data_IF_535612172990
#
_entry.id   IF_535612172990
#
_cell.length_a   1.000
_cell.length_b   1.000
_cell.length_c   1.000
_cell.angle_alpha   90.00
_cell.angle_beta   90.00
_cell.angle_gamma   90.00
#
_symmetry.space_group_name_H-M   'P 1'
#
loop_
_entity.id
_entity.type
_entity.pdbx_description
1 polymer ?
#
# COMPACT_ATOMS: atom_id res chain seq x y z
N UNK A 1 -18.83 -29.26 12.77
CA UNK A 1 -18.18 -28.52 11.21
C UNK A 1 -16.97 -27.29 10.90
N UNK A 2 -15.94 -27.96 10.45
CA UNK A 2 -14.71 -26.92 10.84
C UNK A 2 -14.53 -25.34 9.90
N UNK A 3 -14.42 -24.23 10.50
CA UNK A 3 -14.04 -22.96 9.96
C UNK A 3 -13.03 -23.03 8.29
N UNK A 4 -13.76 -23.06 7.43
CA UNK A 4 -12.87 -23.14 6.48
C UNK A 4 -13.65 -22.73 4.96
N UNK A 5 -14.27 -21.35 5.09
CA UNK A 5 -15.10 -19.89 4.48
C UNK A 5 -14.26 -18.98 4.13
N UNK A 6 -13.30 -18.86 4.07
CA UNK A 6 -12.55 -17.29 3.75
C UNK A 6 -11.51 -17.04 2.69
N UNK A 7 -11.29 -17.97 1.44
CA UNK A 7 -10.56 -18.29 0.35
C UNK A 7 -10.64 -16.66 -0.44
N UNK A 8 -11.38 -16.00 -0.47
CA UNK A 8 -11.62 -14.70 -1.17
C UNK A 8 -11.94 -13.50 -0.56
N UNK A 9 -10.63 -12.58 -0.43
CA UNK A 9 -11.38 -11.54 0.08
C UNK A 9 -12.35 -10.86 -1.13
N UNK A 10 -13.17 -9.70 -0.65
CA UNK A 10 -13.92 -9.23 -1.33
C UNK A 10 -13.43 -8.11 -2.76
N UNK A 11 -11.94 -7.36 -2.02
CA UNK A 11 -11.17 -6.57 -2.47
C UNK A 11 -9.72 -6.63 -2.30
N UNK A 12 -8.64 -6.75 -3.38
CA UNK A 12 -7.53 -6.57 -2.84
C UNK A 12 -6.86 -5.79 -1.84
N UNK A 13 -6.36 -5.86 -1.06
CA UNK A 13 -5.87 -5.43 0.03
C UNK A 13 -4.22 -5.46 0.10
N UNK A 14 -3.36 -4.32 -0.33
CA UNK A 14 -1.48 -4.43 -0.38
C UNK A 14 -1.88 -3.12 0.82
N UNK A 15 -0.88 -4.10 1.94
CA UNK A 15 -0.12 -3.50 2.78
C UNK A 15 0.53 -2.56 2.39
N UNK A 16 0.84 -1.62 3.29
CA UNK A 16 1.71 -0.19 2.98
C UNK A 16 2.97 -0.72 3.12
N UNK A 17 3.28 -2.03 3.40
CA UNK A 17 5.39 -2.25 3.59
C UNK A 17 5.59 -3.37 2.54
N UNK A 18 4.47 -3.46 1.51
CA UNK A 18 4.42 -3.80 0.33
C UNK A 18 5.21 -2.70 -0.66
N UNK A 19 5.25 -1.72 -0.33
CA UNK A 19 5.32 -0.54 -0.89
C UNK A 19 6.93 -0.14 -0.58
N UNK A 20 6.91 -0.27 0.60
CA UNK A 20 8.30 -0.11 1.36
C UNK A 20 9.36 -1.40 0.88
N UNK A 21 10.52 -1.57 0.06
CA UNK A 21 11.21 -2.13 -0.13
C UNK A 21 12.22 -2.30 1.36
N UNK A 22 12.98 -4.07 1.05
CA UNK A 22 14.07 -4.10 1.73
C UNK A 22 14.97 -3.58 1.71
N UNK A 23 15.60 -2.63 1.42
CA UNK A 23 17.02 -1.70 1.05
C UNK A 23 17.65 -0.63 2.17
N UNK A 24 18.68 -0.46 1.73
CA UNK A 24 19.56 0.43 3.00
C UNK A 24 19.32 2.04 2.67
N UNK A 25 18.02 1.70 1.64
CA UNK A 25 17.74 3.28 1.38
C UNK A 25 16.83 3.76 1.68
N UNK A 26 16.48 4.49 3.10
CA UNK A 26 14.98 4.71 4.41
C UNK A 26 14.42 5.62 3.72
N UNK A 27 14.59 6.29 2.42
CA UNK A 27 13.30 6.96 1.97
C UNK A 27 12.78 6.42 0.61
N UNK A 28 13.26 5.35 0.12
CA UNK A 28 13.18 4.39 -1.17
C UNK A 28 11.02 4.02 -1.52
N UNK A 29 10.45 4.29 -1.97
CA UNK A 29 8.87 3.67 -1.94
C UNK A 29 8.69 3.01 -3.20
N UNK A 30 8.36 1.49 -3.53
CA UNK A 30 8.06 1.25 -5.03
C UNK A 30 6.81 1.14 -4.99
N UNK A 31 5.88 1.33 -6.11
CA UNK A 31 4.49 1.31 -6.12
C UNK A 31 4.47 1.00 -7.77
N UNK A 32 3.17 0.85 -8.27
CA UNK A 32 3.01 0.83 -9.31
C UNK A 32 3.29 -1.46 -9.96
N UNK A 33 3.71 -1.30 -11.27
CA UNK A 33 4.62 -2.74 -11.78
C UNK A 33 5.77 -3.31 -10.84
N UNK A 34 6.21 -2.16 -9.77
CA UNK A 34 7.49 -2.78 -8.89
C UNK A 34 7.09 -3.35 -8.21
N UNK A 35 5.97 -3.89 -7.57
CA UNK A 35 5.20 -4.57 -6.62
C UNK A 35 5.17 -6.13 -7.31
N UNK A 36 6.19 -6.90 -6.35
CA UNK A 36 5.82 -8.25 -6.60
C UNK A 36 5.02 -9.05 -5.78
N UNK A 37 4.34 -10.12 -6.14
CA UNK A 37 3.44 -11.02 -5.79
C UNK A 37 3.53 -12.32 -6.20
N UNK A 38 2.93 -12.84 -5.78
CA UNK A 38 2.13 -14.26 -6.20
C UNK A 38 1.35 -14.31 -7.75
N UNK A 39 1.42 -15.35 -8.34
CA UNK A 39 1.42 -15.60 -9.67
C UNK A 39 -0.33 -15.23 -9.61
N UNK A 40 -1.49 -15.59 -8.58
CA UNK A 40 -2.33 -15.28 -8.41
C UNK A 40 -3.18 -13.88 -8.56
N UNK A 41 -1.99 -13.31 -7.40
CA UNK A 41 -2.48 -11.96 -6.87
C UNK A 41 -2.11 -10.72 -7.87
N UNK A 42 -0.54 -11.24 -8.49
CA UNK A 42 -0.61 -10.14 -9.55
C UNK A 42 -1.47 -10.16 -10.57
N UNK A 43 -2.00 -10.72 -11.13
CA UNK A 43 -3.49 -10.71 -12.18
C UNK A 43 -4.25 -9.84 -11.52
N UNK A 44 -4.59 -9.68 -10.04
CA UNK A 44 -5.77 -8.78 -9.59
C UNK A 44 -4.69 -7.45 -8.95
N UNK A 45 -3.99 -7.32 -8.33
CA UNK A 45 -2.88 -6.16 -7.87
C UNK A 45 -2.24 -5.14 -9.19
N UNK A 46 -1.94 -5.85 -10.25
CA UNK A 46 -1.28 -4.95 -11.32
C UNK A 46 -2.33 -4.03 -12.27
N UNK A 47 -3.25 -4.52 -11.99
CA UNK A 47 -4.35 -3.46 -13.40
C UNK A 47 -4.37 -1.97 -12.64
N UNK A 48 -5.02 -1.21 -13.90
CA UNK A 48 -4.48 -0.02 -13.76
C UNK A 48 -5.03 0.97 -12.11
N UNK A 49 -6.29 0.50 -12.15
CA UNK A 49 -6.83 0.62 -10.46
C UNK A 49 -6.46 0.67 -9.41
N UNK A 50 -5.50 -0.61 -9.03
CA UNK A 50 -4.76 -0.77 -7.86
C UNK A 50 -3.18 -0.09 -8.00
N UNK A 51 -2.74 -0.09 -9.52
CA UNK A 51 -1.74 0.69 -9.61
C UNK A 51 -2.04 2.52 -8.78
N UNK A 52 -3.26 2.88 -9.65
CA UNK A 52 -3.15 4.21 -9.14
C UNK A 52 -4.05 4.47 -7.55
N UNK A 53 -4.04 3.63 -6.70
CA UNK A 53 -3.86 3.62 -5.51
C UNK A 53 -2.80 3.29 -4.40
N UNK A 54 -2.22 2.12 -5.21
CA UNK A 54 -0.59 2.37 -4.73
C UNK A 54 0.48 3.54 -4.70
N UNK A 55 0.06 3.88 -6.24
CA UNK A 55 0.68 5.52 -6.09
C UNK A 55 0.14 6.25 -5.13
N UNK A 56 -0.88 6.47 -5.19
CA UNK A 56 -1.41 7.60 -4.14
C UNK A 56 -1.05 7.37 -2.89
N UNK A 57 -1.09 6.15 -2.42
CA UNK A 57 -0.65 5.51 -1.08
C UNK A 57 1.08 5.90 -1.03
N UNK A 58 1.71 6.04 -1.66
CA UNK A 58 2.96 5.99 -1.93
C UNK A 58 3.30 7.49 -2.06
N UNK A 59 2.91 8.41 -2.36
CA UNK A 59 3.34 9.77 -2.63
C UNK A 59 2.79 10.05 -1.04
N UNK A 60 1.57 9.71 -0.68
CA UNK A 60 0.90 10.45 0.37
C UNK A 60 1.82 10.25 1.83
N UNK A 61 2.50 9.00 1.85
CA UNK A 61 3.36 8.35 2.77
C UNK A 61 4.97 9.48 2.56
N UNK A 62 5.33 9.49 1.19
CA UNK A 62 6.42 9.91 1.39
C UNK A 62 6.66 11.67 2.12
N UNK A 63 5.50 12.62 1.51
CA UNK A 63 4.98 13.26 2.11
C UNK A 63 4.98 13.41 3.74
N UNK A 64 4.28 12.51 4.21
CA UNK A 64 4.24 12.27 5.57
C UNK A 64 5.58 11.52 6.55
N UNK A 65 6.35 11.04 6.08
CA UNK A 65 7.61 10.69 6.58
C UNK A 65 8.63 12.38 6.15
N UNK A 66 8.46 12.90 5.25
CA UNK A 66 9.06 14.00 5.12
C UNK A 66 8.55 15.08 6.12
N UNK A 67 7.43 15.44 6.47
CA UNK A 67 6.84 16.25 7.68
C UNK A 67 7.25 15.99 8.61
N UNK A 68 7.25 14.14 8.76
CA UNK A 68 7.61 14.01 10.46
C UNK A 68 9.61 14.01 10.32
N UNK A 69 10.25 14.39 9.45
CA UNK A 69 11.57 14.20 9.27
C UNK A 69 11.85 12.97 9.61
N UNK A 70 11.22 11.68 9.21
CA UNK A 70 11.43 10.55 9.29
C UNK A 70 11.63 9.98 8.24
N UNK A 71 11.11 8.56 8.19
CA UNK A 71 11.45 7.68 7.02
C UNK A 71 10.22 7.05 6.21
N UNK A 72 10.40 6.73 5.43
CA UNK A 72 9.15 5.47 4.62
C UNK A 72 8.61 4.58 5.34
N UNK A 73 9.53 3.39 5.91
CA UNK A 73 9.34 2.60 7.43
C UNK A 73 8.64 2.62 8.38
N UNK A 74 9.01 4.30 8.59
CA UNK A 74 8.39 4.58 10.15
C UNK A 74 6.66 5.35 10.16
N UNK A 75 6.45 5.67 8.79
CA UNK A 75 5.22 6.26 8.35
C UNK A 75 3.67 5.48 9.45
N UNK A 76 3.58 6.00 9.67
CA UNK A 76 2.16 5.38 10.66
C UNK A 76 1.07 5.20 9.77
N UNK A 77 0.67 4.49 9.98
CA UNK A 77 -0.54 4.15 8.37
C UNK A 77 -1.66 4.26 8.85
N UNK A 78 -1.84 4.50 10.59
CA UNK A 78 -3.38 5.51 10.82
C UNK A 78 -3.69 6.50 9.96
N UNK A 79 -2.52 7.23 9.86
CA UNK A 79 -2.23 8.73 9.69
C UNK A 79 -2.70 9.08 7.97
N UNK A 80 -1.46 7.90 7.33
CA UNK A 80 -1.68 7.80 6.05
C UNK A 80 -3.21 7.17 5.42
N UNK A 81 -3.67 6.16 6.56
CA UNK A 81 -5.39 5.80 5.72
C UNK A 81 -6.45 7.07 5.76
N UNK A 82 -6.19 7.93 7.28
CA UNK A 82 -6.83 8.97 7.35
C UNK A 82 -6.43 10.39 5.93
N UNK A 83 -5.27 10.53 5.95
CA UNK A 83 -4.84 11.35 4.72
C UNK A 83 -5.38 10.99 3.19
N UNK A 84 -5.12 9.68 3.07
CA UNK A 84 -5.85 9.37 1.77
C UNK A 84 -7.67 9.54 2.11
N UNK A 85 -8.08 9.61 2.88
CA UNK A 85 -9.69 9.55 3.33
C UNK A 85 -10.37 10.70 2.94
N UNK A 86 -9.08 11.70 3.67
CA UNK A 86 -9.42 13.41 3.50
C UNK A 86 -9.30 13.53 2.13
N UNK A 87 -8.20 13.04 1.19
CA UNK A 87 -8.47 13.55 -0.14
C UNK A 87 -9.08 12.46 -1.14
N UNK A 88 -9.86 12.05 -0.56
CA UNK A 88 -11.25 11.47 -1.05
C UNK A 88 -11.24 9.54 -1.27
N UNK A 89 -10.07 9.21 -1.37
CA UNK A 89 -10.08 7.68 -1.29
C UNK A 89 -10.72 6.92 -0.11
N UNK A 90 -11.95 5.65 -1.38
CA UNK A 90 -12.29 5.22 0.01
C UNK A 90 -11.08 3.93 0.99
N UNK A 91 -11.59 4.26 2.23
CA UNK A 91 -10.93 3.40 2.94
C UNK A 91 -11.70 2.89 4.00
N UNK A 92 -11.68 1.18 3.96
CA UNK A 92 -12.44 0.13 4.48
C UNK A 92 -11.28 -0.79 5.27
#
# INVERSE_FOLDING_TARGET
>A
MSKTSRFWATFSQIPYRSVVPNSTLPNLLLSGRMIDADAVARGAIQVMVSLNQTGEAASTAAVLALRRNGTAAEVDTTVLRHSLADGGSVMI
#
